data_IF_891605101686
#
_entry.id   IF_891605101686
#
_cell.length_a   1.000
_cell.length_b   1.000
_cell.length_c   1.000
_cell.angle_alpha   90.00
_cell.angle_beta   90.00
_cell.angle_gamma   90.00
#
_symmetry.space_group_name_H-M   'P 1'
#
loop_
_entity.id
_entity.type
_entity.pdbx_description
1 polymer ?
#
# COMPACT_ATOMS: atom_id res chain seq x y z
N UNK A 1 -18.74 16.13 -8.83
CA UNK A 1 -18.39 15.70 -7.55
C UNK A 1 -19.63 15.86 -5.98
N UNK A 2 -19.63 16.79 -5.86
CA UNK A 2 -21.11 16.88 -4.72
C UNK A 2 -20.99 18.49 -4.68
N UNK A 3 -21.98 19.18 -4.66
CA UNK A 3 -22.58 20.26 -4.34
C UNK A 3 -22.66 20.62 -3.01
N UNK A 4 -23.71 19.14 -2.65
CA UNK A 4 -24.49 19.16 -1.89
C UNK A 4 -24.09 17.99 -0.53
N UNK A 5 -24.30 18.02 0.40
CA UNK A 5 -23.93 16.74 1.68
C UNK A 5 -24.25 15.90 1.39
N UNK A 6 -26.04 15.45 0.31
CA UNK A 6 -26.13 14.31 -0.16
C UNK A 6 -25.57 13.89 -1.22
N UNK A 7 -25.32 14.93 -2.22
CA UNK A 7 -24.08 14.28 -3.15
C UNK A 7 -22.60 13.54 -3.15
N UNK A 8 -22.46 14.64 -1.56
CA UNK A 8 -20.89 13.79 -0.96
C UNK A 8 -21.30 12.41 -0.23
N UNK A 9 -22.66 11.91 0.34
CA UNK A 9 -22.57 10.72 0.76
C UNK A 9 -22.75 9.21 -0.04
N UNK A 10 -23.65 10.45 -1.12
CA UNK A 10 -23.94 9.44 -2.53
C UNK A 10 -22.30 9.03 -3.30
N UNK A 11 -21.57 9.96 -3.25
CA UNK A 11 -19.93 9.64 -3.76
C UNK A 11 -19.33 8.51 -2.87
N UNK A 12 -19.54 8.77 -1.48
CA UNK A 12 -19.08 7.69 -0.87
C UNK A 12 -19.32 6.73 -1.12
N UNK A 13 -20.80 6.70 -0.70
CA UNK A 13 -21.45 5.08 -1.28
C UNK A 13 -20.93 4.80 -2.67
N UNK A 14 -21.08 5.28 -3.39
CA UNK A 14 -20.34 4.68 -4.68
C UNK A 14 -19.26 4.08 -5.08
N UNK A 15 -18.45 4.87 -3.84
CA UNK A 15 -16.73 4.36 -3.95
C UNK A 15 -17.26 2.82 -3.14
N UNK A 16 -17.66 3.17 -1.96
CA UNK A 16 -17.89 1.91 -0.68
C UNK A 16 -18.44 1.13 -2.06
N UNK A 17 -19.26 0.78 -2.73
CA UNK A 17 -19.84 -0.51 -3.21
C UNK A 17 -18.86 -0.67 -4.89
N UNK A 18 -18.55 0.31 -5.46
CA UNK A 18 -16.84 -0.24 -6.35
C UNK A 18 -16.22 -0.94 -5.62
N UNK A 19 -15.56 -0.33 -4.30
CA UNK A 19 -14.29 -0.98 -3.90
C UNK A 19 -15.07 -2.74 -3.12
N UNK A 20 -16.24 -2.78 -2.86
CA UNK A 20 -16.49 -4.25 -2.42
C UNK A 20 -16.88 -5.11 -3.54
N UNK A 21 -17.61 -4.54 -4.71
CA UNK A 21 -17.85 -5.09 -5.96
C UNK A 21 -15.69 -6.10 -6.58
N UNK A 22 -14.88 -5.03 -6.04
CA UNK A 22 -13.26 -5.25 -6.44
C UNK A 22 -13.01 -6.07 -4.78
N UNK A 23 -13.51 -6.89 -4.37
CA UNK A 23 -13.60 -7.52 -3.39
C UNK A 23 -12.46 -6.86 -2.08
N UNK A 24 -12.76 -5.67 -1.83
CA UNK A 24 -12.14 -4.78 -1.05
C UNK A 24 -12.71 -4.48 0.25
N UNK A 25 -11.87 -4.70 1.82
CA UNK A 25 -12.77 -4.30 2.87
C UNK A 25 -12.73 -2.94 2.97
N UNK A 26 -13.32 -1.68 2.52
CA UNK A 26 -13.11 -0.09 2.67
C UNK A 26 -14.41 0.44 3.79
N UNK A 27 -14.26 0.66 5.14
CA UNK A 27 -15.85 0.93 5.59
C UNK A 27 -16.16 2.17 5.10
N UNK A 28 -17.27 2.23 5.34
CA UNK A 28 -18.03 3.63 4.40
C UNK A 28 -17.30 4.82 5.27
N UNK A 29 -17.05 4.63 6.87
CA UNK A 29 -16.47 5.85 7.51
C UNK A 29 -15.18 6.55 6.62
N UNK A 30 -14.28 5.30 6.43
CA UNK A 30 -13.20 5.51 5.40
C UNK A 30 -13.51 6.25 3.57
N UNK A 31 -14.62 5.89 3.40
CA UNK A 31 -14.85 6.73 2.21
C UNK A 31 -15.12 7.72 1.84
N UNK A 32 -16.06 8.25 3.30
CA UNK A 32 -16.50 9.49 3.81
C UNK A 32 -15.05 10.43 4.00
N UNK A 33 -14.11 9.82 4.82
CA UNK A 33 -13.11 10.67 5.17
C UNK A 33 -12.03 10.87 3.33
N UNK A 34 -12.13 9.76 2.52
CA UNK A 34 -11.24 10.01 1.80
C UNK A 34 -12.12 11.22 0.37
N UNK A 35 -13.40 11.01 0.58
CA UNK A 35 -14.28 11.82 -0.34
C UNK A 35 -14.03 13.31 0.24
N UNK A 36 -14.18 13.45 1.74
CA UNK A 36 -13.93 15.17 2.16
C UNK A 36 -12.73 15.30 1.72
N UNK A 37 -11.19 14.73 1.86
CA UNK A 37 -9.83 15.04 1.65
C UNK A 37 -10.06 15.35 0.19
N UNK A 38 -10.29 14.71 -0.88
CA UNK A 38 -10.73 15.16 -1.96
C UNK A 38 -10.98 15.97 -2.41
N UNK A 39 -12.39 16.68 -1.27
CA UNK A 39 -12.82 17.92 -1.65
C UNK A 39 -11.66 18.90 -0.83
N UNK A 40 -10.64 18.59 -0.26
CA UNK A 40 -9.79 19.66 0.29
C UNK A 40 -10.20 19.80 1.71
N UNK A 41 -11.00 19.25 2.26
CA UNK A 41 -11.35 19.14 3.72
C UNK A 41 -10.66 18.23 4.35
N UNK A 42 -10.18 18.74 6.02
CA UNK A 42 -9.52 17.44 6.80
C UNK A 42 -10.24 16.28 7.18
N UNK A 43 -11.27 16.44 7.31
CA UNK A 43 -11.95 15.81 8.40
C UNK A 43 -13.91 16.14 7.27
N UNK A 44 -15.07 14.96 7.55
CA UNK A 44 -16.35 14.81 7.44
C UNK A 44 -17.11 15.90 7.35
N UNK A 45 -16.88 15.85 8.92
CA UNK A 45 -17.29 17.27 9.82
C UNK A 45 -16.98 19.07 9.19
N UNK A 46 -16.02 18.89 8.71
CA UNK A 46 -15.48 20.14 8.06
C UNK A 46 -16.54 20.47 6.66
N UNK A 47 -16.24 19.21 5.80
CA UNK A 47 -17.18 19.40 4.71
C UNK A 47 -18.20 19.35 4.75
N UNK A 48 -18.83 18.89 6.01
CA UNK A 48 -20.44 18.64 6.51
C UNK A 48 -20.70 20.73 6.36
N UNK A 49 -19.84 21.26 7.29
CA UNK A 49 -19.81 22.95 8.45
C UNK A 49 -19.96 23.54 6.99
N UNK A 50 -18.76 23.31 5.42
CA UNK A 50 -18.41 24.19 5.03
C UNK A 50 -19.89 24.03 3.75
N UNK A 51 -20.36 22.97 3.38
CA UNK A 51 -21.46 22.90 2.29
C UNK A 51 -22.41 23.06 2.87
N UNK A 52 -22.73 23.01 4.52
CA UNK A 52 -24.19 24.21 4.99
C UNK A 52 -23.76 25.70 4.48
N UNK A 53 -22.65 25.87 4.73
CA UNK A 53 -22.52 27.91 4.20
C UNK A 53 -22.35 28.07 2.91
N UNK A 54 -21.48 27.48 1.72
CA UNK A 54 -21.60 27.71 0.83
C UNK A 54 -20.43 26.32 -0.20
N UNK A 55 -21.28 26.12 -1.33
CA UNK A 55 -20.82 25.36 -2.18
C UNK A 55 -19.80 26.01 -3.07
N UNK A 56 -18.48 25.24 -2.81
CA UNK A 56 -17.14 25.91 -3.50
C UNK A 56 -17.04 24.61 -4.43
N UNK A 57 -17.09 25.08 -5.89
CA UNK A 57 -16.81 24.14 -6.95
C UNK A 57 -15.11 23.57 -6.57
N UNK A 58 -15.02 22.45 -6.49
CA UNK A 58 -13.88 21.82 -6.64
C UNK A 58 -13.19 21.34 -7.73
N UNK A 59 -11.85 21.27 -8.38
CA UNK A 59 -11.42 21.46 -10.15
C UNK A 59 -11.49 19.98 -9.88
N UNK A 60 -12.17 19.03 -10.66
CA UNK A 60 -12.01 17.46 -10.92
C UNK A 60 -10.96 17.10 -11.49
N UNK A 61 -9.47 17.75 -11.28
CA UNK A 61 -8.69 17.04 -11.77
C UNK A 61 -7.88 16.82 -10.19
N UNK A 62 -7.75 18.02 -9.96
CA UNK A 62 -7.43 18.08 -8.28
C UNK A 62 -7.73 17.19 -7.40
N UNK A 63 -9.72 16.88 -7.37
CA UNK A 63 -10.07 16.20 -6.76
C UNK A 63 -9.37 14.72 -6.84
N UNK A 64 -9.42 14.39 -8.36
CA UNK A 64 -8.85 12.60 -8.52
C UNK A 64 -7.94 12.55 -7.82
N UNK A 65 -6.67 13.56 -8.13
CA UNK A 65 -5.52 13.54 -7.74
C UNK A 65 -5.67 13.67 -5.85
N UNK A 66 -6.49 14.03 -5.45
CA UNK A 66 -6.95 14.23 -3.83
C UNK A 66 -7.19 12.79 -3.26
N UNK A 67 -8.37 12.53 -4.30
CA UNK A 67 -8.93 11.13 -4.05
C UNK A 67 -7.76 9.86 -3.72
N UNK A 68 -7.26 9.76 -4.89
CA UNK A 68 -5.66 8.60 -4.95
C UNK A 68 -5.18 9.03 -4.18
N UNK A 69 -4.62 9.53 -3.44
CA UNK A 69 -3.55 10.40 -2.57
C UNK A 69 -4.76 10.25 -1.10
N UNK A 70 -5.70 9.99 -1.33
CA UNK A 70 -5.89 9.57 0.24
C UNK A 70 -6.94 8.20 0.49
N UNK A 71 -6.59 7.29 -0.49
CA UNK A 71 -6.87 6.10 -0.66
C UNK A 71 -5.58 5.13 -0.28
N UNK A 72 -5.61 3.90 0.36
CA UNK A 72 -4.33 2.76 0.36
C UNK A 72 -4.05 2.63 -0.91
N UNK A 73 -3.14 2.05 -1.25
CA UNK A 73 -2.38 1.55 -2.85
C UNK A 73 -3.59 0.83 -3.19
N UNK A 74 -4.18 -0.30 -2.66
CA UNK A 74 -4.75 -1.88 -3.20
C UNK A 74 -6.51 -0.81 -3.91
N UNK A 75 -6.99 0.15 -2.97
CA UNK A 75 -7.95 1.10 -3.70
C UNK A 75 -7.54 1.87 -4.70
N UNK A 76 -6.35 2.86 -4.72
CA UNK A 76 -6.35 3.65 -6.01
C UNK A 76 -6.06 2.64 -7.32
N UNK A 77 -5.79 1.33 -7.35
CA UNK A 77 -5.75 0.84 -8.48
C UNK A 77 -7.29 0.45 -8.82
N UNK A 78 -7.89 0.07 -7.89
CA UNK A 78 -9.69 0.07 -8.52
C UNK A 78 -10.18 1.68 -8.86
N UNK A 79 -10.13 2.63 -8.22
CA UNK A 79 -10.66 3.64 -8.97
C UNK A 79 -9.76 4.12 -10.01
N UNK A 80 -8.42 4.04 -10.03
CA UNK A 80 -7.76 4.20 -11.67
C UNK A 80 -8.40 3.59 -12.60
N UNK A 81 -8.43 1.88 -12.00
CA UNK A 81 -9.01 1.31 -13.46
C UNK A 81 -11.09 1.39 -13.85
N UNK A 82 -11.72 1.82 -12.96
CA UNK A 82 -13.08 2.70 -13.31
C UNK A 82 -13.45 3.66 -13.96
N UNK A 83 -11.82 4.46 -14.02
CA UNK A 83 -11.99 5.84 -14.90
C UNK A 83 -11.01 5.64 -15.86
N UNK A 84 -10.74 4.43 -16.45
CA UNK A 84 -9.99 4.42 -17.36
C UNK A 84 -10.76 3.37 -18.17
N UNK A 85 -12.04 2.64 -17.78
CA UNK A 85 -12.70 1.20 -18.04
C UNK A 85 -11.57 0.45 -18.88
N UNK A 86 -11.33 -0.34 -17.56
CA UNK A 86 -10.14 -1.52 -17.84
C UNK A 86 -10.40 -2.43 -18.61
N UNK A 87 -11.79 -2.45 -19.40
CA UNK A 87 -12.64 -3.93 -19.68
C UNK A 87 -12.58 -3.94 -21.66
N UNK A 88 -11.96 -2.85 -21.60
CA UNK A 88 -11.30 -2.95 -23.25
C UNK A 88 -10.00 -3.37 -23.16
N UNK A 89 -9.17 -4.06 -22.31
CA UNK A 89 -7.84 -4.76 -22.61
C UNK A 89 -8.02 -6.40 -21.85
N UNK A 90 -9.21 -6.45 -21.85
CA UNK A 90 -9.31 -8.34 -20.89
C UNK A 90 -10.04 -8.90 -21.80
N UNK A 91 -9.66 -9.45 -22.91
CA UNK A 91 -10.24 -10.50 -23.40
C UNK A 91 -10.21 -11.93 -23.06
N UNK A 92 -11.58 -11.85 -21.99
CA UNK A 92 -12.08 -12.95 -20.99
C UNK A 92 -13.15 -13.42 -20.99
N UNK A 93 -13.20 -14.66 -21.26
CA UNK A 93 -13.79 -15.82 -20.29
C UNK A 93 -14.65 -15.62 -19.25
N UNK A 94 -14.21 -15.39 -18.30
CA UNK A 94 -14.16 -15.04 -16.58
C UNK A 94 -15.47 -14.54 -16.51
N UNK A 95 -16.39 -15.02 -15.65
CA UNK A 95 -17.58 -13.87 -14.62
C UNK A 95 -16.49 -12.57 -13.96
N UNK A 96 -17.06 -11.29 -14.46
CA UNK A 96 -16.73 -10.35 -13.55
C UNK A 96 -16.41 -9.88 -12.33
N UNK A 97 -17.28 -10.68 -11.85
CA UNK A 97 -16.57 -11.49 -10.09
C UNK A 97 -15.10 -11.38 -10.10
N UNK A 98 -14.70 -12.46 -11.12
CA UNK A 98 -13.78 -13.26 -10.50
C UNK A 98 -12.78 -12.88 -11.24
N UNK A 99 -12.75 -11.73 -12.37
CA UNK A 99 -11.62 -11.12 -12.79
C UNK A 99 -11.09 -10.32 -12.12
N UNK A 100 -12.18 -9.18 -11.20
CA UNK A 100 -11.94 -8.24 -10.10
C UNK A 100 -11.32 -8.94 -9.10
N UNK A 101 -11.51 -9.89 -8.61
CA UNK A 101 -10.60 -10.47 -7.61
C UNK A 101 -9.30 -11.12 -8.06
N UNK A 102 -8.85 -11.35 -9.44
CA UNK A 102 -7.89 -11.28 -9.89
C UNK A 102 -6.85 -10.70 -10.62
N UNK A 103 -7.70 -9.22 -10.98
CA UNK A 103 -7.41 -8.24 -11.29
C UNK A 103 -6.55 -7.50 -9.63
N UNK A 104 -7.31 -7.05 -8.76
CA UNK A 104 -7.23 -6.40 -7.96
C UNK A 104 -6.58 -7.33 -6.23
N UNK A 105 -6.99 -8.42 -5.92
CA UNK A 105 -6.77 -8.93 -4.91
C UNK A 105 -5.59 -10.55 -4.88
N UNK A 106 -5.56 -11.17 -6.44
CA UNK A 106 -4.76 -12.23 -6.58
C UNK A 106 -3.37 -11.70 -6.61
N UNK A 107 -2.94 -10.99 -6.91
CA UNK A 107 -1.18 -10.35 -6.89
C UNK A 107 -0.88 -10.36 -4.70
N UNK A 108 -1.80 -9.77 -3.99
CA UNK A 108 -1.47 -9.67 -2.93
C UNK A 108 -1.66 -11.54 -2.23
N UNK A 109 -2.83 -11.74 -2.95
CA UNK A 109 -2.86 -13.10 -2.19
C UNK A 109 -1.79 -14.22 -2.27
N UNK A 110 -1.61 -14.24 -3.87
CA UNK A 110 -0.41 -15.17 -4.02
C UNK A 110 1.24 -14.75 -3.58
N UNK A 111 1.65 -13.65 -3.06
CA UNK A 111 2.21 -13.47 -2.94
C UNK A 111 2.72 -13.27 -1.14
N UNK A 112 1.15 -13.45 -0.55
CA UNK A 112 1.48 -14.09 0.79
C UNK A 112 1.02 -15.24 1.14
N UNK A 113 1.20 -15.88 0.12
CA UNK A 113 1.01 -17.34 0.23
C UNK A 113 2.21 -18.04 0.22
N UNK A 114 3.38 -17.26 -0.81
CA UNK A 114 4.76 -17.53 -1.09
C UNK A 114 5.48 -17.20 0.09
N UNK A 115 5.13 -15.87 0.35
CA UNK A 115 6.10 -15.37 1.91
C UNK A 115 5.76 -16.34 3.24
N UNK A 116 4.41 -16.25 3.56
CA UNK A 116 4.65 -17.41 4.96
C UNK A 116 4.91 -18.85 5.01
N UNK A 117 5.20 -19.03 3.91
CA UNK A 117 6.59 -20.47 3.47
C UNK A 117 7.68 -20.16 4.59
N UNK A 118 8.32 -18.75 4.32
CA UNK A 118 9.43 -18.21 4.98
C UNK A 118 9.81 -17.68 6.61
N UNK A 119 8.24 -17.76 7.26
CA UNK A 119 8.14 -17.33 8.01
C UNK A 119 8.49 -17.74 9.88
N UNK A 120 9.62 -17.43 10.12
CA UNK A 120 10.01 -18.38 11.72
C UNK A 120 9.37 -19.66 12.12
N UNK A 121 8.39 -19.32 12.67
CA UNK A 121 7.09 -20.34 12.79
C UNK A 121 6.64 -21.57 11.98
N UNK A 122 6.71 -21.16 10.88
CA UNK A 122 6.18 -22.22 9.62
C UNK A 122 7.71 -22.50 8.65
N UNK A 123 9.02 -22.31 9.10
CA UNK A 123 10.10 -22.65 8.23
C UNK A 123 10.46 -24.00 8.75
N UNK A 124 11.43 -24.63 8.33
CA UNK A 124 11.73 -25.96 8.90
C UNK A 124 12.31 -25.91 9.80
N UNK A 125 12.19 -26.93 10.62
CA UNK A 125 13.28 -26.57 12.31
C UNK A 125 12.73 -25.63 13.12
N UNK A 126 11.38 -25.27 13.13
CA UNK A 126 10.48 -24.65 14.05
C UNK A 126 9.92 -25.73 15.04
N UNK A 127 10.48 -26.24 15.15
CA UNK A 127 9.91 -27.69 16.32
C UNK A 127 8.80 -28.39 16.24
N UNK A 128 8.04 -29.31 17.13
CA UNK A 128 7.13 -29.93 16.91
C UNK A 128 6.23 -29.53 16.81
N UNK A 129 5.72 -29.96 15.84
CA UNK A 129 3.95 -29.31 15.34
C UNK A 129 4.31 -28.44 13.67
N UNK A 130 5.82 -28.03 13.51
CA UNK A 130 6.08 -27.55 12.37
C UNK A 130 5.23 -27.82 11.03
N UNK A 131 5.02 -29.02 10.71
CA UNK A 131 4.43 -29.46 9.67
C UNK A 131 3.12 -28.99 9.52
N UNK A 132 1.97 -28.80 10.46
CA UNK A 132 0.72 -28.97 10.86
C UNK A 132 0.54 -27.43 10.87
N UNK A 133 1.40 -26.85 11.32
CA UNK A 133 1.47 -25.33 11.15
C UNK A 133 1.74 -24.34 9.52
N UNK A 134 2.24 -25.34 9.28
CA UNK A 134 2.63 -25.03 7.50
C UNK A 134 1.84 -25.16 6.65
N UNK A 135 1.06 -26.73 6.96
CA UNK A 135 -0.57 -27.29 6.31
C UNK A 135 -1.00 -26.31 6.75
N UNK A 136 -2.23 -26.12 7.77
CA UNK A 136 -2.68 -24.92 7.95
C UNK A 136 -2.54 -23.90 7.05
N UNK A 137 -1.84 -23.43 7.27
CA UNK A 137 -1.62 -22.08 6.48
C UNK A 137 -1.86 -21.86 4.78
N UNK A 138 -1.19 -23.31 4.21
CA UNK A 138 -0.94 -23.60 2.90
C UNK A 138 -2.42 -23.75 2.77
N UNK A 139 -2.97 -24.20 3.25
CA UNK A 139 -4.56 -24.88 2.83
C UNK A 139 -5.04 -23.97 2.51
N UNK A 140 -5.34 -22.90 3.65
CA UNK A 140 -6.09 -21.46 3.73
C UNK A 140 -5.85 -20.69 2.30
N UNK A 141 -4.43 -20.47 2.25
CA UNK A 141 -3.94 -19.79 1.04
C UNK A 141 -3.72 -20.33 -0.05
N UNK A 142 -3.49 -21.62 -0.51
CA UNK A 142 -3.84 -22.71 -1.48
C UNK A 142 -4.36 -23.46 -2.13
N UNK A 143 -5.40 -24.03 -0.84
CA UNK A 143 -6.12 -25.21 -0.99
C UNK A 143 -7.51 -24.49 -2.17
N UNK A 144 -8.06 -25.71 -2.36
CA UNK A 144 -9.16 -26.09 -3.78
C UNK A 144 -10.37 -26.07 -2.76
N UNK A 145 -10.27 -25.57 -1.46
CA UNK A 145 -12.00 -25.08 -0.57
C UNK A 145 -12.92 -24.29 -1.25
N UNK A 146 -14.24 -24.60 -0.63
CA UNK A 146 -15.07 -24.31 -1.15
C UNK A 146 -15.62 -22.30 -1.14
N UNK A 147 -14.50 -21.52 -0.68
CA UNK A 147 -14.48 -20.51 0.06
C UNK A 147 -13.31 -19.99 -0.60
N UNK A 148 -13.66 -19.65 -3.00
CA UNK A 148 -12.55 -19.67 -3.61
C UNK A 148 -11.96 -18.17 -3.57
N UNK A 149 -12.38 -17.09 -2.90
CA UNK A 149 -11.38 -15.99 -2.90
C UNK A 149 -11.75 -15.17 -1.74
N UNK A 150 -10.45 -14.70 -1.11
CA UNK A 150 -10.55 -13.96 0.24
C UNK A 150 -11.03 -12.65 0.01
N UNK A 151 -11.08 -11.62 0.69
CA UNK A 151 -11.59 -10.41 0.23
C UNK A 151 -10.55 -9.86 0.72
N UNK A 152 -9.74 -8.43 0.38
CA UNK A 152 -8.33 -7.94 0.98
C UNK A 152 -8.98 -6.47 2.17
N UNK A 153 -8.34 -6.55 3.00
CA UNK A 153 -8.42 -5.05 3.95
C UNK A 153 -7.20 -4.73 3.46
N UNK A 154 -7.38 -3.62 2.58
CA UNK A 154 -6.27 -3.04 2.11
C UNK A 154 -5.40 -2.11 2.63
N UNK A 155 -5.28 -1.48 3.95
CA UNK A 155 -4.68 -0.46 4.50
C UNK A 155 -3.66 -1.55 5.70
N UNK A 156 -4.37 -3.16 5.97
CA UNK A 156 -3.26 -4.27 6.82
C UNK A 156 -2.68 -4.85 5.47
N UNK A 157 -3.42 -5.50 4.41
CA UNK A 157 -2.80 -6.23 3.28
C UNK A 157 -3.72 -7.55 4.24
N UNK A 158 -4.30 -7.33 4.96
CA UNK A 158 -4.44 -8.57 5.60
C UNK A 158 -5.83 -9.51 4.63
N UNK A 159 -6.07 -10.37 4.42
CA UNK A 159 -6.94 -11.77 3.28
C UNK A 159 -8.01 -12.01 4.73
N UNK A 160 -9.08 -11.78 4.20
CA UNK A 160 -10.25 -12.31 4.89
C UNK A 160 -11.44 -13.02 3.96
N UNK A 161 -11.29 -14.42 4.73
CA UNK A 161 -12.16 -15.43 4.43
C UNK A 161 -13.13 -15.56 5.29
N UNK A 162 -14.81 -15.68 4.63
CA UNK A 162 -16.16 -15.92 5.56
C UNK A 162 -16.34 -17.54 4.60
N UNK A 163 -16.35 -17.76 6.35
CA UNK A 163 -17.14 -19.34 5.73
C UNK A 163 -16.79 -20.11 7.38
N UNK A 164 -17.03 -21.30 7.26
CA UNK A 164 -17.27 -22.36 8.62
C UNK A 164 -15.34 -22.62 8.71
N UNK A 165 -15.03 -22.85 9.98
CA UNK A 165 -13.74 -23.41 10.10
C UNK A 165 -13.10 -24.90 8.95
N UNK A 166 -14.41 -25.45 9.29
CA UNK A 166 -14.58 -26.63 8.09
C UNK A 166 -14.01 -26.44 6.87
N UNK A 167 -14.96 -25.40 6.37
CA UNK A 167 -14.77 -25.11 4.42
C UNK A 167 -13.52 -25.10 4.05
N UNK A 168 -12.55 -23.94 5.17
CA UNK A 168 -11.11 -23.84 4.96
C UNK A 168 -10.34 -24.47 5.36
N UNK A 169 -10.28 -25.90 6.15
CA UNK A 169 -9.64 -26.59 6.50
C UNK A 169 -9.93 -27.86 6.13
N UNK A 170 -11.03 -28.13 6.00
CA UNK A 170 -11.24 -29.66 5.74
C UNK A 170 -10.76 -30.69 7.26
N UNK A 171 -10.63 -31.54 6.45
CA UNK A 171 -10.38 -32.48 7.70
C UNK A 171 -9.00 -33.17 8.47
N UNK A 172 -8.45 -31.31 8.16
CA UNK A 172 -6.84 -30.98 9.25
C UNK A 172 -7.93 -30.60 10.67
N UNK A 173 -8.69 -30.31 10.54
CA UNK A 173 -9.53 -29.57 11.82
C UNK A 173 -9.27 -30.98 12.76
N UNK A 174 -9.42 -32.16 12.30
CA UNK A 174 -9.29 -33.26 13.38
C UNK A 174 -8.18 -33.85 13.82
N UNK A 175 -6.98 -33.05 13.34
CA UNK A 175 -6.01 -33.93 13.62
C UNK A 175 -5.76 -33.29 15.47
N UNK A 176 -5.02 -34.22 16.15
CA UNK A 176 -4.69 -34.45 17.24
C UNK A 176 -4.56 -32.89 18.14
N UNK A 177 -3.24 -32.70 17.10
CA UNK A 177 -2.62 -31.26 17.42
C UNK A 177 -3.18 -29.72 17.27
N UNK A 178 -4.36 -30.12 16.39
CA UNK A 178 -4.95 -28.86 15.40
C UNK A 178 -4.95 -28.00 16.12
N UNK A 179 -5.83 -27.86 17.53
CA UNK A 179 -6.24 -27.02 17.97
C UNK A 179 -5.28 -25.78 18.75
N UNK A 180 -4.15 -26.71 19.27
CA UNK A 180 -2.86 -26.23 20.14
C UNK A 180 -2.10 -25.46 18.70
N UNK A 181 -1.70 -25.98 17.66
CA UNK A 181 -1.01 -25.82 16.19
C UNK A 181 -2.11 -23.90 15.78
N UNK A 182 -3.28 -24.27 15.62
CA UNK A 182 -3.85 -22.76 15.46
C UNK A 182 -3.73 -22.31 16.40
N UNK A 183 -3.89 -22.51 17.56
CA UNK A 183 -4.06 -21.15 18.40
C UNK A 183 -2.45 -20.43 18.69
N UNK A 184 -1.79 -20.95 18.04
CA UNK A 184 -0.23 -20.49 18.13
C UNK A 184 0.47 -19.64 16.57
N UNK A 185 -0.57 -20.22 15.83
CA UNK A 185 -0.75 -19.28 14.69
C UNK A 185 -1.31 -17.68 14.75
N UNK A 186 -2.72 -18.24 15.41
CA UNK A 186 -2.80 -16.77 16.45
C UNK A 186 -2.44 -15.91 16.96
N UNK A 187 -1.63 -16.53 18.20
CA UNK A 187 -0.90 -15.72 19.03
C UNK A 187 0.22 -15.38 18.15
N UNK A 188 0.65 -15.95 17.49
CA UNK A 188 1.65 -15.32 16.46
C UNK A 188 1.82 -14.37 15.33
N UNK A 189 0.30 -13.86 15.37
CA UNK A 189 -0.39 -13.04 14.41
C UNK A 189 -0.34 -13.76 13.25
N UNK A 190 -0.22 -14.54 12.46
CA UNK A 190 -0.37 -14.54 11.34
C UNK A 190 -1.72 -14.96 11.40
N UNK A 191 -2.27 -15.93 12.39
CA UNK A 191 -3.64 -15.80 11.45
C UNK A 191 -4.73 -15.10 12.26
N UNK A 192 -5.93 -14.90 12.19
CA UNK A 192 -7.03 -14.44 13.41
C UNK A 192 -8.05 -14.96 13.15
N UNK A 193 -8.89 -15.17 14.22
CA UNK A 193 -10.29 -16.09 13.75
C UNK A 193 -11.68 -15.52 14.79
N UNK A 194 -12.76 -14.59 14.04
CA UNK A 194 -13.98 -14.07 14.43
C UNK A 194 -15.15 -15.08 14.10
N UNK A 195 -15.51 -15.63 15.52
CA UNK A 195 -16.78 -16.06 15.21
C UNK A 195 -17.65 -14.76 15.13
N UNK A 196 -18.43 -15.37 14.08
CA UNK A 196 -19.82 -14.19 14.31
C UNK A 196 -20.79 -14.75 15.81
N UNK A 197 -21.00 -14.27 16.51
CA UNK A 197 -21.80 -14.38 17.93
C UNK A 197 -23.20 -15.11 17.61
N UNK A 198 -24.22 -15.67 16.55
CA UNK A 198 -24.76 -16.62 15.82
C UNK A 198 -24.96 -17.18 15.28
N UNK A 199 -23.58 -17.69 14.42
CA UNK A 199 -23.37 -18.59 13.42
C UNK A 199 -22.12 -19.41 13.51
N UNK A 200 -22.28 -20.68 13.11
CA UNK A 200 -21.01 -21.25 12.41
C UNK A 200 -19.93 -20.90 11.61
N UNK A 201 -20.67 -19.63 11.15
CA UNK A 201 -19.92 -19.27 10.16
C UNK A 201 -19.13 -17.56 11.23
N UNK A 202 -17.32 -18.02 10.22
CA UNK A 202 -16.68 -16.79 11.08
C UNK A 202 -15.57 -16.31 9.64
N UNK A 203 -14.96 -15.33 10.46
CA UNK A 203 -14.13 -14.33 9.79
C UNK A 203 -12.92 -14.94 9.88
N UNK A 204 -12.36 -16.03 9.26
CA UNK A 204 -10.74 -16.25 8.93
C UNK A 204 -9.79 -15.62 8.78
N UNK A 205 -8.91 -14.57 9.11
CA UNK A 205 -8.06 -13.28 8.62
C UNK A 205 -6.55 -14.24 8.67
N UNK A 206 -6.03 -13.67 7.05
CA UNK A 206 -4.81 -14.30 7.35
C UNK A 206 -4.18 -13.02 7.46
N UNK A 207 -3.13 -12.35 8.38
CA UNK A 207 -2.05 -11.38 8.45
C UNK A 207 -0.80 -10.86 7.60
N UNK A 208 -1.02 -10.15 6.83
CA UNK A 208 0.17 -10.20 5.94
C UNK A 208 1.64 -10.06 6.64
N UNK A 209 2.26 -11.01 5.58
CA UNK A 209 4.24 -10.89 6.30
C UNK A 209 4.84 -9.56 5.83
N UNK A 210 5.44 -9.83 6.90
CA UNK A 210 6.10 -8.12 6.72
C UNK A 210 7.11 -7.99 5.56
N UNK A 211 6.73 -7.34 4.90
CA UNK A 211 7.87 -6.52 3.75
C UNK A 211 6.47 -7.21 2.42
N UNK A 212 5.04 -7.42 2.66
CA UNK A 212 4.87 -8.11 1.80
C UNK A 212 4.37 -7.02 0.34
N UNK A 213 4.12 -5.66 1.32
CA UNK A 213 3.88 -4.69 -0.32
C UNK A 213 5.18 -4.39 -1.19
N UNK A 214 6.57 -4.40 -0.44
CA UNK A 214 8.02 -4.50 -0.90
C UNK A 214 7.68 -5.83 -2.30
N UNK A 215 7.16 -6.92 -1.56
CA UNK A 215 7.48 -8.13 -2.35
C UNK A 215 6.52 -7.97 -3.65
N UNK A 216 5.10 -7.52 -3.54
CA UNK A 216 4.31 -7.39 -4.66
C UNK A 216 4.30 -6.46 -5.78
N UNK A 217 5.03 -5.35 -5.42
CA UNK A 217 6.00 -4.13 -5.84
C UNK A 217 7.39 -5.17 -6.76
N UNK A 218 8.20 -5.55 -6.28
CA UNK A 218 9.02 -6.13 -7.07
C UNK A 218 8.67 -7.14 -7.94
N UNK A 219 7.77 -8.26 -7.50
CA UNK A 219 7.29 -9.11 -8.58
C UNK A 219 6.42 -8.62 -9.75
N UNK A 220 5.98 -7.72 -9.38
CA UNK A 220 4.63 -6.84 -10.29
C UNK A 220 6.16 -5.85 -11.53
N UNK A 221 7.13 -5.95 -11.18
CA UNK A 221 8.06 -4.80 -11.89
C UNK A 221 8.92 -5.67 -13.15
N UNK A 222 9.29 -6.88 -11.98
CA UNK A 222 10.12 -8.16 -12.47
C UNK A 222 9.20 -8.90 -13.86
N UNK A 223 8.02 -8.74 -13.71
CA UNK A 223 7.08 -8.96 -14.62
C UNK A 223 6.98 -8.67 -16.27
N UNK A 224 6.60 -6.74 -15.39
CA UNK A 224 7.06 -6.37 -16.80
C UNK A 224 8.40 -6.00 -17.25
N UNK A 225 9.59 -6.47 -16.79
CA UNK A 225 10.55 -6.31 -17.00
C UNK A 225 10.99 -7.33 -18.13
N UNK A 226 10.11 -8.71 -18.10
CA UNK A 226 10.25 -9.74 -18.55
C UNK A 226 9.06 -9.75 -19.94
N UNK A 227 8.14 -8.94 -19.63
CA UNK A 227 7.22 -9.08 -20.76
C UNK A 227 8.19 -7.96 -21.82
N UNK A 228 9.08 -6.77 -21.35
CA UNK A 228 9.56 -5.82 -21.90
C UNK A 228 10.72 -6.62 -22.98
N UNK A 229 11.47 -7.74 -22.15
CA UNK A 229 12.27 -8.35 -22.84
C UNK A 229 12.42 -9.05 -24.45
N UNK A 230 10.35 -9.61 -24.29
CA UNK A 230 10.10 -10.00 -25.31
C UNK A 230 9.80 -9.25 -26.61
N UNK A 231 9.84 -7.85 -26.40
CA UNK A 231 9.92 -6.67 -27.31
C UNK A 231 10.67 -5.95 -27.42
N UNK A 232 10.90 -5.02 -28.25
CA UNK A 232 11.70 -3.12 -28.57
C UNK A 232 12.00 -2.87 -27.07
N UNK A 233 13.23 -2.95 -26.27
CA UNK A 233 13.88 -2.81 -25.23
C UNK A 233 13.44 -1.37 -24.41
N UNK A 234 12.88 -0.10 -25.41
CA UNK A 234 13.42 0.99 -24.89
C UNK A 234 11.84 1.67 -24.81
N UNK A 235 10.56 1.33 -25.30
CA UNK A 235 9.54 1.34 -25.37
C UNK A 235 8.65 1.00 -24.97
N UNK A 236 8.82 -0.66 -24.47
CA UNK A 236 7.60 -1.55 -24.22
C UNK A 236 8.06 -1.66 -22.85
N UNK A 237 9.29 -1.50 -22.55
CA UNK A 237 9.17 -2.26 -20.86
C UNK A 237 9.00 -0.53 -19.90
N UNK A 238 8.83 0.67 -20.39
CA UNK A 238 8.07 1.91 -19.73
C UNK A 238 6.50 1.63 -19.66
N UNK A 239 6.05 0.75 -20.75
CA UNK A 239 4.81 0.56 -21.05
C UNK A 239 4.29 -0.17 -19.80
N UNK A 240 4.71 -1.39 -20.23
CA UNK A 240 4.58 -2.42 -19.26
C UNK A 240 4.74 -2.21 -17.81
N UNK A 241 5.85 -1.29 -17.06
CA UNK A 241 5.86 -1.28 -15.55
C UNK A 241 5.34 -0.49 -15.36
N UNK A 242 4.71 0.88 -15.75
CA UNK A 242 3.64 1.53 -15.76
C UNK A 242 2.14 1.13 -15.63
N UNK A 243 2.26 0.13 -16.41
CA UNK A 243 0.95 -0.48 -16.14
C UNK A 243 1.02 -1.82 -14.90
N UNK A 244 1.76 -2.29 -14.77
CA UNK A 244 2.26 -3.20 -13.49
C UNK A 244 2.07 -2.32 -12.10
N UNK A 245 2.47 -0.85 -11.95
CA UNK A 245 2.46 0.02 -10.86
C UNK A 245 1.23 0.26 -10.41
N UNK A 246 0.51 0.60 -12.24
CA UNK A 246 -0.81 1.18 -11.82
C UNK A 246 -1.49 0.12 -11.07
N UNK A 247 -1.79 -1.28 -11.68
CA UNK A 247 -2.59 -2.23 -11.23
C UNK A 247 -2.08 -2.92 -9.43
N UNK A 248 -1.11 -2.33 -8.99
CA UNK A 248 -1.06 -2.50 -7.78
C UNK A 248 -1.30 -1.28 -6.68
N UNK A 249 -1.65 0.06 -7.84
CA UNK A 249 -1.96 1.38 -7.11
C UNK A 249 -0.98 2.32 -6.28
N UNK A 250 0.24 2.12 -7.33
CA UNK A 250 1.56 3.47 -7.18
C UNK A 250 0.89 4.60 -7.37
N UNK A 251 0.84 5.36 -7.33
CA UNK A 251 1.24 6.76 -7.20
C UNK A 251 2.08 7.18 -7.59
N UNK A 252 1.83 8.53 -8.91
CA UNK A 252 2.95 8.75 -9.98
C UNK A 252 3.41 7.80 -10.70
N UNK A 253 2.70 6.76 -11.43
CA UNK A 253 3.46 5.29 -12.06
C UNK A 253 4.31 5.69 -12.83
N UNK A 254 3.33 6.86 -13.36
CA UNK A 254 4.26 7.03 -14.97
C UNK A 254 5.37 7.55 -14.70
N UNK A 255 5.89 8.84 -13.56
CA UNK A 255 7.01 9.70 -13.28
C UNK A 255 7.51 8.63 -12.90
N UNK A 256 7.60 7.28 -12.20
CA UNK A 256 8.27 6.52 -11.17
C UNK A 256 8.72 5.36 -12.25
N UNK A 257 7.98 4.75 -13.38
CA UNK A 257 8.37 4.33 -14.11
C UNK A 257 9.39 4.34 -15.16
N UNK A 258 9.20 5.85 -15.66
CA UNK A 258 10.21 6.71 -16.62
C UNK A 258 11.45 6.72 -15.84
N UNK A 259 11.25 6.94 -14.84
CA UNK A 259 12.36 7.73 -13.27
C UNK A 259 13.44 6.34 -13.74
N UNK A 260 12.74 4.92 -13.50
CA UNK A 260 13.47 3.81 -13.83
C UNK A 260 14.01 3.71 -14.65
N UNK A 261 13.26 3.53 -15.95
CA UNK A 261 13.56 2.62 -17.08
C UNK A 261 14.83 3.67 -17.85
N UNK A 262 15.16 5.02 -16.96
CA UNK A 262 16.12 6.16 -17.60
C UNK A 262 17.16 5.57 -16.76
N UNK A 263 17.66 4.73 -15.86
CA UNK A 263 18.69 4.40 -15.35
C UNK A 263 19.71 4.34 -16.23
N UNK A 264 21.26 5.26 -15.73
CA UNK A 264 22.17 5.51 -17.21
C UNK A 264 22.13 6.44 -18.13
N UNK A 265 21.12 7.39 -18.06
CA UNK A 265 20.84 8.41 -19.25
C UNK A 265 21.64 8.75 -19.27
N UNK A 266 21.91 9.19 -20.49
CA UNK A 266 23.59 9.95 -21.07
C UNK A 266 23.78 11.93 -20.46
N UNK A 267 22.32 12.00 -20.47
CA UNK A 267 21.50 13.20 -20.02
C UNK A 267 22.41 14.07 -18.45
N UNK A 268 22.45 13.16 -17.67
CA UNK A 268 22.74 13.09 -16.10
C UNK A 268 24.53 12.70 -16.16
N UNK A 269 24.63 13.18 -14.87
CA UNK A 269 26.24 13.56 -14.65
C UNK A 269 26.03 12.09 -13.67
N UNK A 270 25.36 11.27 -13.16
CA UNK A 270 25.34 10.03 -12.38
C UNK A 270 24.00 9.04 -12.69
N UNK A 271 24.65 7.96 -13.33
CA UNK A 271 23.53 6.88 -13.05
C UNK A 271 22.35 7.26 -13.22
N UNK A 272 22.03 7.37 -11.77
CA UNK A 272 20.63 7.53 -10.99
C UNK A 272 20.40 9.13 -11.09
N UNK A 273 20.58 9.69 -12.05
CA UNK A 273 20.38 11.23 -11.88
C UNK A 273 18.73 11.34 -12.01
N UNK A 274 17.85 10.29 -12.86
CA UNK A 274 16.57 10.49 -13.07
C UNK A 274 15.87 10.29 -12.11
N UNK A 275 15.95 9.35 -11.09
CA UNK A 275 15.41 9.39 -10.23
C UNK A 275 15.48 9.97 -9.45
N UNK A 276 17.07 10.27 -8.84
CA UNK A 276 17.29 11.42 -7.92
C UNK A 276 16.33 13.02 -7.99
N UNK A 277 16.28 13.10 -9.32
CA UNK A 277 15.51 14.66 -9.84
C UNK A 277 13.88 14.30 -9.75
N UNK A 278 13.38 12.97 -9.61
CA UNK A 278 12.44 12.84 -9.40
C UNK A 278 11.80 12.69 -8.08
N UNK A 279 13.08 12.04 -7.18
CA UNK A 279 12.62 12.19 -5.36
C UNK A 279 12.67 13.76 -5.05
N UNK A 280 13.59 14.36 -5.65
CA UNK A 280 13.67 15.99 -5.40
C UNK A 280 12.23 16.82 -6.20
N UNK A 281 11.53 16.08 -6.92
CA UNK A 281 10.17 16.89 -7.32
C UNK A 281 8.93 16.61 -6.34
N UNK A 282 9.36 15.31 -6.32
CA UNK A 282 7.87 14.70 -5.36
C UNK A 282 8.17 15.00 -3.87
N UNK A 283 9.33 15.40 -3.93
CA UNK A 283 9.44 16.56 -2.12
C UNK A 283 9.24 17.86 -2.14
N UNK A 284 9.39 18.73 -2.91
CA UNK A 284 8.69 19.81 -3.79
C UNK A 284 7.36 20.06 -3.53
N UNK A 285 6.54 19.15 -4.31
CA UNK A 285 5.57 19.01 -4.43
C UNK A 285 4.65 18.35 -3.23
N UNK A 286 5.11 18.02 -1.91
CA UNK A 286 5.13 17.76 -0.86
C UNK A 286 4.63 16.18 -0.95
N UNK A 287 5.06 15.67 -1.57
CA UNK A 287 4.24 13.71 -2.18
C UNK A 287 5.45 12.87 -1.41
N UNK A 288 5.24 13.01 0.10
CA UNK A 288 6.19 11.95 1.04
C UNK A 288 6.28 10.57 0.88
N UNK A 289 4.92 10.47 0.45
CA UNK A 289 4.42 9.26 0.53
C UNK A 289 5.14 8.01 -0.67
N UNK A 290 4.93 9.04 -2.39
CA UNK A 290 4.88 8.66 -3.43
C UNK A 290 6.48 8.53 -3.38
N UNK A 291 7.37 9.52 -2.65
CA UNK A 291 8.87 9.46 -2.96
C UNK A 291 9.32 8.43 -1.91
N UNK A 292 8.52 8.05 -0.73
CA UNK A 292 9.34 6.95 -0.19
C UNK A 292 9.28 5.30 -0.93
N UNK A 293 7.92 5.44 -1.64
CA UNK A 293 7.48 4.08 -2.47
C UNK A 293 8.51 4.39 -3.22
N UNK A 294 9.09 5.61 -4.37
CA UNK A 294 9.29 5.67 -5.30
C UNK A 294 10.77 4.65 -5.38
N UNK A 295 11.47 5.60 -4.12
CA UNK A 295 12.69 5.14 -3.36
C UNK A 295 12.99 4.14 -3.10
N UNK A 296 12.03 3.42 -2.44
CA UNK A 296 12.05 1.45 -2.06
C UNK A 296 11.76 1.16 -4.18
N UNK A 297 10.85 1.30 -4.45
CA UNK A 297 11.02 0.65 -5.92
C UNK A 297 12.06 0.09 -6.84
N UNK A 298 12.65 1.79 -6.69
CA UNK A 298 13.95 2.29 -7.08
C UNK A 298 15.26 1.25 -6.75
N UNK A 299 15.08 1.28 -5.82
CA UNK A 299 16.13 0.20 -4.62
C UNK A 299 16.24 -1.05 -5.04
N UNK A 300 14.63 -1.86 -5.11
CA UNK A 300 14.22 -3.00 -5.87
C UNK A 300 14.52 -3.61 -6.98
N UNK A 301 14.69 -2.09 -7.98
CA UNK A 301 14.63 -2.90 -8.78
C UNK A 301 16.38 -2.72 -9.50
N UNK A 302 17.02 -2.18 -8.56
CA UNK A 302 18.81 -1.10 -9.65
C UNK A 302 19.44 -1.62 -7.99
N UNK A 303 19.08 -2.89 -7.75
CA UNK A 303 20.00 -3.06 -6.14
C UNK A 303 21.31 -2.70 -5.85
N UNK A 304 22.26 -2.66 -6.86
CA UNK A 304 23.60 -1.93 -6.88
C UNK A 304 23.51 -0.68 -6.36
N UNK A 305 22.48 0.42 -7.30
CA UNK A 305 22.16 1.65 -6.79
C UNK A 305 21.92 2.27 -5.66
N UNK A 306 20.75 1.29 -5.13
CA UNK A 306 19.83 1.30 -3.78
C UNK A 306 21.11 2.26 -2.38
N UNK A 307 22.21 1.98 -2.56
CA UNK A 307 23.22 2.84 -1.45
C UNK A 307 23.10 4.32 -1.72
N UNK A 308 23.36 4.52 -2.99
CA UNK A 308 23.18 6.33 -3.62
C UNK A 308 21.87 6.95 -3.54
N UNK A 309 20.94 6.00 -3.33
CA UNK A 309 19.69 6.82 -2.81
C UNK A 309 19.27 6.60 -1.55
N UNK A 310 19.93 5.63 -1.22
CA UNK A 310 19.61 5.91 0.72
C UNK A 310 20.34 7.24 1.12
N UNK A 311 21.71 7.50 0.93
CA UNK A 311 22.32 8.61 0.96
C UNK A 311 21.67 10.22 0.49
N UNK A 312 21.25 9.63 -1.08
CA UNK A 312 20.66 11.00 -1.10
C UNK A 312 19.22 11.69 -0.40
N UNK A 313 18.51 10.48 0.47
CA UNK A 313 16.79 10.80 0.48
C UNK A 313 17.05 12.01 1.99
N UNK A 314 17.99 11.66 3.13
CA UNK A 314 18.09 12.91 4.17
C UNK A 314 17.42 14.21 3.37
N UNK A 315 18.69 14.66 2.23
CA UNK A 315 18.42 15.84 1.83
C UNK A 315 17.31 16.25 1.18
N UNK A 316 16.00 15.27 0.74
CA UNK A 316 14.97 15.42 0.13
C UNK A 316 14.08 15.67 1.00
N UNK A 317 14.19 14.62 1.94
CA UNK A 317 13.25 14.86 3.31
C UNK A 317 13.49 16.20 3.75
N UNK A 318 14.75 16.48 4.49
CA UNK A 318 14.68 18.24 5.15
C UNK A 318 14.34 18.92 4.22
N UNK A 319 14.75 19.38 2.57
CA UNK A 319 13.61 20.18 1.78
C UNK A 319 12.41 20.01 2.05
N UNK A 320 11.33 18.81 2.10
CA UNK A 320 10.05 18.43 2.26
C UNK A 320 9.69 19.27 3.49
N UNK A 321 10.45 19.28 4.80
CA UNK A 321 9.71 20.04 5.79
C UNK A 321 9.77 21.23 5.97
N UNK A 322 11.42 21.93 5.31
CA UNK A 322 11.74 23.22 5.08
C UNK A 322 10.31 23.70 4.21
N UNK A 323 10.24 23.11 3.13
CA UNK A 323 9.53 24.10 2.15
C UNK A 323 7.47 23.66 2.33
N UNK A 324 7.70 22.28 2.64
CA UNK A 324 5.77 22.16 2.61
C UNK A 324 5.38 22.33 4.04
N UNK A 325 6.13 21.68 5.14
CA UNK A 325 5.71 21.76 6.72
C UNK A 325 5.93 23.34 6.95
N UNK A 326 6.93 24.42 6.77
CA UNK A 326 7.15 25.54 7.11
C UNK A 326 8.14 25.34 8.48
N UNK A 327 8.84 24.73 8.09
CA UNK A 327 10.20 24.30 9.32
C UNK A 327 11.37 25.32 9.41
N UNK A 328 11.80 25.86 10.40
CA UNK A 328 12.72 26.57 10.26
C UNK A 328 13.90 26.02 9.86
N UNK A 329 14.37 26.61 8.88
CA UNK A 329 15.60 25.87 8.51
C UNK A 329 16.87 25.33 9.53
N UNK A 330 17.22 26.40 10.75
CA UNK A 330 18.32 26.51 11.73
C UNK A 330 17.45 25.25 12.78
N UNK A 331 16.78 25.07 12.91
CA UNK A 331 15.56 24.15 13.64
C UNK A 331 15.64 22.22 13.15
N UNK A 332 15.63 22.42 12.00
CA UNK A 332 16.16 21.32 11.13
C UNK A 332 17.92 20.93 11.29
N UNK A 333 18.66 22.13 10.95
CA UNK A 333 20.10 21.80 10.81
C UNK A 333 20.49 21.43 12.25
N UNK A 334 19.83 22.10 13.64
CA UNK A 334 20.05 21.63 14.93
C UNK A 334 19.96 20.19 15.03
N UNK A 335 18.77 19.79 14.58
CA UNK A 335 17.98 17.87 14.58
C UNK A 335 18.98 17.54 13.85
N UNK A 336 19.30 17.58 12.75
CA UNK A 336 20.53 16.68 11.80
C UNK A 336 21.72 16.50 12.19
N UNK A 337 21.87 17.76 12.81
CA UNK A 337 23.59 17.58 13.56
C UNK A 337 23.33 16.46 15.33
N UNK A 338 22.64 16.67 15.62
CA UNK A 338 21.99 16.25 17.03
C UNK A 338 21.25 14.37 17.18
N UNK A 339 21.02 14.29 16.00
CA UNK A 339 20.22 13.26 15.77
C UNK A 339 20.87 12.59 14.27
N UNK A 340 21.91 11.25 14.11
CA UNK A 340 22.34 10.75 13.25
C UNK A 340 21.61 9.48 12.73
N UNK A 341 20.63 8.94 13.70
CA UNK A 341 19.84 7.70 13.41
C UNK A 341 18.85 8.06 12.71
N UNK A 342 18.03 8.98 12.33
CA UNK A 342 17.05 9.16 11.97
C UNK A 342 17.26 9.04 10.26
N UNK A 343 18.17 8.98 9.66
CA UNK A 343 18.38 8.94 8.58
C UNK A 343 17.90 7.24 8.42
N UNK A 344 18.37 6.80 9.31
CA UNK A 344 18.20 4.94 9.24
C UNK A 344 16.87 4.67 9.61
N UNK A 345 15.76 5.62 9.12
CA UNK A 345 14.54 5.34 9.85
C UNK A 345 14.06 4.94 8.37
N UNK A 346 12.87 4.08 8.24
CA UNK A 346 12.03 3.26 7.00
C UNK A 346 11.48 4.62 6.65
N UNK A 347 11.60 5.03 5.62
CA UNK A 347 10.89 5.91 5.12
C UNK A 347 9.76 5.66 4.55
N UNK A 348 8.67 6.85 4.98
CA UNK A 348 7.02 6.05 5.18
C UNK A 348 6.42 5.75 6.83
N UNK A 349 7.52 5.97 7.54
CA UNK A 349 6.59 6.65 9.11
C UNK A 349 6.68 7.55 9.19
N UNK A 350 7.60 8.09 8.70
CA UNK A 350 7.80 10.17 8.77
C UNK A 350 6.30 11.29 8.87
N UNK A 351 5.52 10.52 8.59
CA UNK A 351 4.05 11.17 8.68
C UNK A 351 3.83 12.67 9.67
N UNK A 352 4.42 11.90 11.03
CA UNK A 352 4.53 12.63 12.22
C UNK A 352 6.17 13.11 11.89
N UNK A 353 5.79 14.46 12.56
CA UNK A 353 7.17 15.13 12.06
C UNK A 353 7.67 14.82 13.86
N UNK A 354 9.35 14.27 13.30
CA UNK A 354 9.74 14.22 14.83
C UNK A 354 9.71 15.89 15.59
N UNK A 355 8.98 15.79 16.87
CA UNK A 355 8.84 17.10 17.72
C UNK A 355 9.44 17.51 17.41
N UNK A 356 9.68 18.46 16.61
CA UNK A 356 10.57 20.00 17.39
C UNK A 356 10.17 20.21 18.34
N UNK A 357 10.96 19.99 19.29
CA UNK A 357 10.61 20.56 20.83
C UNK A 357 11.42 21.78 20.47
N UNK A 358 10.95 23.04 20.43
CA UNK A 358 11.37 24.13 20.38
C UNK A 358 12.96 24.81 20.95
N UNK A 359 13.98 25.26 20.83
CA UNK A 359 15.32 25.15 21.55
C UNK A 359 14.60 25.37 23.29
N UNK A 360 14.18 25.79 23.66
CA UNK A 360 13.73 26.59 24.92
C UNK A 360 13.20 25.58 26.21
N UNK A 361 13.35 23.92 25.59
CA UNK A 361 13.02 22.97 26.79
C UNK A 361 14.08 22.27 27.30
N UNK A 362 15.27 22.72 26.78
CA UNK A 362 16.65 22.39 27.61
C UNK A 362 17.28 23.20 27.48
N UNK A 363 17.18 24.61 28.16
CA UNK A 363 18.16 25.43 28.49
C UNK A 363 17.28 26.01 29.83
N UNK A 364 16.33 25.41 30.21
CA UNK A 364 15.41 26.28 31.49
C UNK A 364 16.03 25.91 32.57
N UNK A 365 16.58 24.89 32.93
CA UNK A 365 17.60 24.13 33.94
C UNK A 365 19.16 24.26 34.20
N UNK A 366 20.07 25.43 33.82
CA UNK A 366 21.45 25.40 34.07
C UNK A 366 21.48 27.17 33.55
N UNK A 367 20.69 27.64 34.93
CA UNK A 367 21.11 29.50 35.12
C UNK A 367 19.63 29.94 35.40
N UNK A 368 19.14 29.64 36.97
CA UNK A 368 18.72 30.61 37.97
C UNK A 368 18.63 29.63 39.00
#
# INVERSE_FOLDING_TARGET
MYSTLDGAKACAKSLKSLLERSHLIYPLHQCQRAIAQAGGYRHWHELETALARSSAPVDPQLFRRRLLASLPAPCQSVVRADWEDWRDLEDTSLPEDELRWFRFVYTYHFNAAVMHRSTPLLSPGSGAGQRIRLDIVQEILMGSGAAAHPRLEPEALTLVFTGRQRDFLGDRIDHPRFAAEFSRLIDAGILGWKARETSEIGELRVFAPAGLWDKVVRDAISLAEYEAEGGDPRGQGFGAMREALNRIGVNDADRIAQAISQQGAEGYTRPSGPVLTLLSTLADEGAIETLSNAARLFAGVHPAAAAEIRDALPAKIVNYWIRNRGLPAEAVAGFTRQSNRWKERPIGTSDAPPRFVSPGAELGDAGA
#
